data_IF_878693905241
#
_entry.id   IF_878693905241
#
_cell.length_a   1.000
_cell.length_b   1.000
_cell.length_c   1.000
_cell.angle_alpha   90.00
_cell.angle_beta   90.00
_cell.angle_gamma   90.00
#
_symmetry.space_group_name_H-M   'P 1'
#
loop_
_entity.id
_entity.type
_entity.pdbx_description
1 polymer ?
#
# COMPACT_ATOMS: atom_id res chain seq x y z
N UNK A 1 -6.06 -10.28 -24.10
CA UNK A 1 -5.14 -9.06 -23.51
C UNK A 1 -5.71 -8.42 -23.83
N UNK A 2 -6.45 -7.04 -23.16
CA UNK A 2 -6.89 -6.34 -23.67
C UNK A 2 -6.10 -4.96 -23.64
N UNK A 3 -5.74 -4.80 -24.86
CA UNK A 3 -5.26 -3.25 -24.91
C UNK A 3 -5.52 -2.14 -24.18
N UNK A 4 -5.82 -1.65 -23.22
CA UNK A 4 -6.03 -0.35 -22.98
C UNK A 4 -5.35 0.82 -23.68
N UNK A 5 -5.71 1.81 -24.07
CA UNK A 5 -5.33 3.13 -24.80
C UNK A 5 -4.28 3.67 -24.04
N UNK A 6 -3.20 3.55 -24.54
CA UNK A 6 -2.15 4.81 -23.82
C UNK A 6 -3.09 5.66 -23.65
N UNK A 7 -3.86 6.29 -24.15
CA UNK A 7 -4.96 7.97 -23.61
C UNK A 7 -5.03 7.61 -22.87
N UNK A 8 -6.16 6.55 -22.28
CA UNK A 8 -6.96 6.16 -21.47
C UNK A 8 -6.46 5.77 -20.15
N UNK A 9 -5.00 5.50 -20.24
CA UNK A 9 -3.99 5.33 -19.18
C UNK A 9 -3.79 6.92 -18.30
N UNK A 10 -3.05 7.59 -19.55
CA UNK A 10 -3.44 9.10 -19.41
C UNK A 10 -4.00 9.70 -18.44
N UNK A 11 -5.44 9.99 -19.18
CA UNK A 11 -6.55 10.25 -18.41
C UNK A 11 -6.84 10.00 -16.72
N UNK A 12 -6.51 8.53 -16.37
CA UNK A 12 -6.43 8.14 -14.96
C UNK A 12 -5.80 8.64 -14.45
N UNK A 13 -4.34 8.66 -14.98
CA UNK A 13 -3.27 8.84 -14.41
C UNK A 13 -3.34 10.26 -13.61
N UNK A 14 -3.70 11.48 -14.67
CA UNK A 14 -3.67 12.34 -14.33
C UNK A 14 -5.25 13.11 -13.28
N UNK A 15 -5.92 11.92 -13.61
CA UNK A 15 -7.15 12.17 -12.41
C UNK A 15 -6.59 11.72 -10.88
N UNK A 16 -6.05 10.75 -11.05
CA UNK A 16 -5.49 9.86 -9.65
C UNK A 16 -4.12 11.38 -9.14
N UNK A 17 -3.34 12.20 -10.03
CA UNK A 17 -2.71 12.89 -9.74
C UNK A 17 -3.27 14.62 -8.81
N UNK A 18 -4.40 14.57 -9.59
CA UNK A 18 -4.78 15.80 -9.50
C UNK A 18 -5.74 15.77 -8.18
N UNK A 19 -6.32 13.98 -7.61
CA UNK A 19 -6.74 14.44 -6.22
C UNK A 19 -5.85 13.78 -5.44
N UNK A 20 -4.48 13.39 -5.34
CA UNK A 20 -3.23 13.17 -4.50
C UNK A 20 -2.99 14.64 -4.21
N UNK A 21 -2.95 15.30 -4.98
CA UNK A 21 -2.62 17.08 -4.90
C UNK A 21 -3.31 17.85 -4.35
N UNK A 22 -4.88 17.50 -4.35
CA UNK A 22 -5.73 17.76 -3.58
C UNK A 22 -5.74 17.71 -1.84
N UNK A 23 -4.47 16.89 -1.58
CA UNK A 23 -4.20 16.59 0.06
C UNK A 23 -5.39 16.04 0.43
N UNK A 24 -6.28 15.42 -0.38
CA UNK A 24 -7.12 14.56 0.26
C UNK A 24 -6.95 13.12 0.75
N UNK A 25 -5.68 12.30 0.00
CA UNK A 25 -4.73 11.36 0.89
C UNK A 25 -4.21 11.32 1.87
N UNK A 26 -3.76 12.38 2.67
CA UNK A 26 -2.75 12.87 3.70
C UNK A 26 -3.72 13.07 5.09
N UNK A 27 -4.79 12.31 5.07
CA UNK A 27 -5.43 12.48 6.29
C UNK A 27 -5.25 10.67 6.76
N UNK A 28 -5.48 10.94 8.06
CA UNK A 28 -5.29 9.34 8.36
C UNK A 28 -6.35 8.72 8.53
N UNK A 29 -7.50 9.31 8.44
CA UNK A 29 -8.87 8.46 8.15
C UNK A 29 -9.13 7.98 7.17
N UNK A 30 -8.79 8.74 6.01
CA UNK A 30 -8.46 8.36 4.56
C UNK A 30 -7.68 7.35 4.28
N UNK A 31 -6.59 6.90 4.77
CA UNK A 31 -5.31 6.14 4.37
C UNK A 31 -6.59 4.98 5.49
N UNK A 32 -6.62 5.02 6.76
CA UNK A 32 -7.42 3.94 7.29
C UNK A 32 -8.66 3.41 6.99
N UNK A 33 -9.56 3.76 6.10
CA UNK A 33 -10.79 3.49 5.63
C UNK A 33 -9.92 3.08 3.90
N UNK A 34 -9.32 3.43 3.30
CA UNK A 34 -8.92 2.81 2.00
C UNK A 34 -8.68 1.52 2.86
N UNK A 35 -6.84 1.05 3.13
CA UNK A 35 -6.97 0.12 3.78
C UNK A 35 -7.63 -0.93 4.48
N UNK A 36 -8.86 -0.66 5.58
CA UNK A 36 -9.80 -1.05 5.68
C UNK A 36 -10.74 -1.84 4.18
N UNK A 37 -11.02 -0.73 3.43
CA UNK A 37 -11.50 -1.30 2.37
C UNK A 37 -10.89 -2.22 1.31
N UNK A 38 -9.80 -2.58 1.62
CA UNK A 38 -8.91 -3.23 0.74
C UNK A 38 -8.63 -4.77 1.49
N UNK A 39 -8.62 -4.37 2.57
CA UNK A 39 -9.02 -5.98 3.39
C UNK A 39 -10.19 -6.49 3.34
N UNK A 40 -11.41 -5.49 3.31
CA UNK A 40 -12.62 -6.20 2.98
C UNK A 40 -12.74 -6.56 1.58
N UNK A 41 -11.91 -6.06 0.40
CA UNK A 41 -12.31 -6.33 -0.76
C UNK A 41 -11.52 -7.68 -1.13
N UNK A 42 -10.26 -8.03 -0.58
CA UNK A 42 -9.73 -9.17 -0.13
C UNK A 42 -10.38 -10.33 0.39
N UNK A 43 -10.60 -10.59 1.02
CA UNK A 43 -11.72 -11.12 2.24
C UNK A 43 -13.04 -11.39 0.86
N UNK A 44 -13.68 -10.53 0.53
CA UNK A 44 -15.01 -10.62 -0.20
C UNK A 44 -14.51 -11.34 -1.55
N UNK A 45 -13.18 -11.46 -2.09
CA UNK A 45 -13.10 -12.07 -3.16
C UNK A 45 -11.78 -13.52 -3.23
N UNK A 46 -11.63 -13.95 -2.17
CA UNK A 46 -10.57 -15.00 -1.33
C UNK A 46 -11.11 -16.13 -1.88
N UNK A 47 -12.20 -16.78 -2.23
CA UNK A 47 -12.11 -17.59 -3.36
C UNK A 47 -12.17 -17.77 -4.30
N UNK A 48 -12.29 -16.44 -5.30
CA UNK A 48 -12.01 -16.43 -6.45
C UNK A 48 -10.51 -15.87 -6.79
N UNK A 49 -10.03 -15.62 -6.28
CA UNK A 49 -8.04 -15.78 -5.99
C UNK A 49 -7.69 -16.74 -5.88
N UNK A 50 -8.41 -17.34 -4.86
CA UNK A 50 -7.74 -19.01 -4.40
C UNK A 50 -8.04 -19.76 -5.66
N UNK A 51 -9.21 -19.72 -6.16
CA UNK A 51 -9.58 -20.43 -7.66
C UNK A 51 -8.45 -20.02 -8.60
N UNK A 52 -8.50 -18.80 -9.03
CA UNK A 52 -7.65 -17.75 -10.02
C UNK A 52 -6.11 -18.53 -10.06
N UNK A 53 -5.52 -19.03 -8.67
CA UNK A 53 -4.37 -19.49 -7.88
C UNK A 53 -4.02 -20.51 -8.40
N UNK A 54 -5.45 -21.70 -7.98
CA UNK A 54 -5.25 -23.12 -8.76
C UNK A 54 -5.13 -23.65 -9.93
N UNK A 55 -5.75 -21.91 -10.82
CA UNK A 55 -6.15 -22.69 -12.48
C UNK A 55 -4.56 -22.22 -12.87
N UNK A 56 -3.99 -21.61 -12.19
CA UNK A 56 -2.15 -20.54 -12.75
C UNK A 56 -1.65 -21.40 -12.17
N UNK A 57 -1.49 -21.88 -10.48
CA UNK A 57 -0.31 -22.82 -10.37
C UNK A 57 -0.58 -24.13 -9.70
N UNK A 58 -1.79 -24.48 -10.29
CA UNK A 58 -2.26 -26.08 -9.99
C UNK A 58 -1.89 -26.34 -8.01
N UNK A 59 -1.71 -25.31 -7.42
CA UNK A 59 -1.75 -25.17 -5.59
C UNK A 59 -3.32 -25.89 -5.27
N UNK A 60 -2.56 -26.67 -4.44
CA UNK A 60 -4.16 -26.84 -3.44
C UNK A 60 -5.12 -25.41 -2.54
N UNK A 61 -6.03 -25.20 -2.55
CA UNK A 61 -7.08 -24.38 -2.36
C UNK A 61 -6.30 -23.81 -1.32
N UNK A 62 -6.31 -24.90 0.12
CA UNK A 62 -5.79 -24.30 1.53
C UNK A 62 -4.76 -23.87 1.50
N UNK A 63 -3.65 -24.67 0.78
CA UNK A 63 -2.50 -23.86 1.05
C UNK A 63 -2.43 -22.42 -0.10
N UNK A 64 -2.89 -22.31 -0.93
CA UNK A 64 -2.95 -21.06 -1.64
C UNK A 64 -3.68 -19.79 -0.83
N UNK A 65 -4.54 -20.34 0.20
CA UNK A 65 -5.20 -19.56 0.97
C UNK A 65 -4.62 -19.22 2.12
N UNK A 66 -3.74 -20.33 3.00
CA UNK A 66 -2.85 -19.97 4.22
C UNK A 66 -1.48 -19.15 3.66
N UNK A 67 -1.16 -19.29 2.49
CA UNK A 67 0.34 -19.29 2.69
C UNK A 67 0.76 -17.66 1.60
N UNK A 68 -0.91 -17.40 0.85
CA UNK A 68 -0.95 -16.24 0.01
C UNK A 68 -1.97 -15.44 0.50
N UNK A 69 -3.03 -15.76 0.33
CA UNK A 69 -4.41 -14.69 0.78
C UNK A 69 -4.49 -14.03 2.47
N UNK A 70 -4.12 -15.18 3.53
CA UNK A 70 -3.97 -15.19 4.77
C UNK A 70 -2.85 -13.95 5.11
N UNK A 71 -1.79 -14.50 4.41
CA UNK A 71 -0.12 -13.64 4.48
C UNK A 71 -0.87 -12.05 4.05
N UNK A 72 -1.32 -11.66 2.87
CA UNK A 72 -1.54 -10.47 3.13
C UNK A 72 -2.72 -9.82 3.66
N UNK A 73 -4.08 -10.40 4.06
CA UNK A 73 -4.98 -10.07 5.43
C UNK A 73 -4.35 -9.74 6.19
N UNK A 74 -2.96 -10.54 6.98
CA UNK A 74 -2.22 -10.40 8.23
C UNK A 74 -1.30 -8.93 7.64
N UNK A 75 -0.78 -9.02 6.81
CA UNK A 75 0.20 -7.58 6.68
C UNK A 75 -0.45 -6.17 7.01
N UNK A 76 -2.31 -6.67 5.88
CA UNK A 76 -2.58 -5.33 6.18
C UNK A 76 -3.56 -5.13 7.54
N UNK A 77 -3.74 -5.93 8.51
CA UNK A 77 -3.86 -5.84 9.98
C UNK A 77 -3.04 -5.37 10.33
N UNK A 78 -1.27 -5.75 10.35
CA UNK A 78 -0.53 -4.82 10.82
C UNK A 78 -0.33 -3.46 10.49
N UNK A 79 -0.23 -3.31 8.90
CA UNK A 79 -0.37 -2.02 8.59
C UNK A 79 -1.53 -1.39 9.61
N UNK A 80 -2.58 -1.21 9.57
CA UNK A 80 -3.70 -0.41 10.11
C UNK A 80 -3.11 -0.30 11.42
N UNK A 81 -3.08 -1.48 12.25
CA UNK A 81 -2.10 -1.13 13.27
C UNK A 81 -1.29 -0.44 13.68
N UNK A 82 -0.20 0.13 13.18
CA UNK A 82 1.35 0.54 13.11
C UNK A 82 1.06 2.02 12.48
N UNK A 83 0.00 2.18 11.15
CA UNK A 83 -0.16 3.29 11.14
C UNK A 83 -0.19 4.97 11.58
N UNK A 84 -0.98 4.48 12.69
CA UNK A 84 -0.99 6.20 13.41
C UNK A 84 0.51 6.39 14.02
N UNK A 85 1.41 5.37 14.66
CA UNK A 85 2.72 5.55 14.81
C UNK A 85 3.40 5.78 13.70
N UNK A 86 3.31 5.14 12.51
CA UNK A 86 4.11 5.55 11.44
C UNK A 86 3.89 7.21 10.71
N UNK A 87 2.70 7.76 11.32
CA UNK A 87 2.23 8.75 10.37
C UNK A 87 2.74 9.72 11.77
N UNK A 88 3.09 9.77 12.55
CA UNK A 88 3.46 10.53 13.99
C UNK A 88 5.25 11.48 13.26
N UNK A 89 5.34 12.63 13.34
CA UNK A 89 6.43 13.26 13.77
C UNK A 89 7.56 12.60 14.48
N UNK A 90 8.63 12.29 14.28
CA UNK A 90 9.65 12.02 14.74
C UNK A 90 10.64 12.94 15.42
N UNK A 91 10.72 13.29 16.79
CA UNK A 91 12.04 14.36 17.46
C UNK A 91 13.28 13.41 16.90
N UNK A 92 14.18 14.44 16.78
CA UNK A 92 15.68 14.10 16.54
C UNK A 92 16.40 14.77 17.55
N UNK A 93 17.79 14.59 17.92
CA UNK A 93 18.60 15.56 18.31
C UNK A 93 19.20 16.66 17.67
N UNK A 94 18.89 17.70 18.33
CA UNK A 94 19.90 18.63 17.25
C UNK A 94 21.27 19.28 16.97
N UNK A 95 21.99 18.62 16.59
CA UNK A 95 23.48 19.15 16.63
C UNK A 95 23.61 20.76 17.44
N UNK A 96 24.60 20.41 18.24
CA UNK A 96 25.29 21.51 19.22
C UNK A 96 25.08 22.62 17.70
N UNK A 97 26.04 22.20 16.97
CA UNK A 97 26.78 23.41 16.31
C UNK A 97 25.20 24.43 15.49
N UNK A 98 24.16 24.11 15.96
CA UNK A 98 22.88 24.80 15.25
C UNK A 98 22.07 25.10 16.47
N UNK A 99 22.28 25.52 17.73
CA UNK A 99 21.43 26.15 19.08
C UNK A 99 21.40 27.08 18.73
N UNK A 100 20.53 28.22 18.92
CA UNK A 100 19.48 27.37 19.51
C UNK A 100 18.28 26.68 18.56
N UNK A 101 18.74 26.11 17.93
CA UNK A 101 17.98 25.79 16.94
C UNK A 101 16.86 24.79 17.71
N UNK A 102 16.18 24.98 17.94
CA UNK A 102 15.16 24.12 18.89
C UNK A 102 13.91 23.52 18.30
N UNK A 103 13.95 21.96 18.42
CA UNK A 103 12.89 21.30 17.99
C UNK A 103 13.19 20.75 16.29
N UNK A 104 14.22 19.87 16.34
CA UNK A 104 14.29 19.01 15.07
C UNK A 104 13.10 17.84 15.40
N UNK A 105 12.64 17.84 14.05
CA UNK A 105 11.65 16.77 13.70
C UNK A 105 11.62 15.80 12.10
N UNK A 106 11.17 14.89 12.32
CA UNK A 106 11.00 14.24 10.78
C UNK A 106 9.78 13.68 10.15
N UNK A 107 9.36 14.61 9.16
CA UNK A 107 7.98 14.48 9.24
C UNK A 107 7.57 13.40 7.84
N UNK A 108 6.74 12.46 8.44
CA UNK A 108 6.76 11.49 7.09
C UNK A 108 5.45 11.77 5.82
N UNK A 109 5.47 12.42 4.68
CA UNK A 109 5.11 12.73 3.60
C UNK A 109 5.04 11.62 2.52
N UNK A 110 3.58 11.55 2.07
CA UNK A 110 3.26 10.81 1.13
C UNK A 110 4.02 11.06 -0.51
N UNK A 111 4.64 10.51 -0.72
CA UNK A 111 5.57 10.69 -2.19
C UNK A 111 4.81 10.79 -3.20
N UNK A 112 3.60 10.39 -3.91
CA UNK A 112 2.69 10.55 -5.07
C UNK A 112 1.60 9.73 -5.55
N UNK A 113 1.53 9.62 -6.25
CA UNK A 113 0.84 8.27 -7.54
C UNK A 113 1.84 7.38 -7.37
N UNK A 114 2.15 6.26 -7.40
CA UNK A 114 2.72 4.95 -7.12
C UNK A 114 2.22 4.39 -8.53
N UNK A 115 2.94 3.61 -8.85
CA UNK A 115 2.53 2.59 -10.15
C UNK A 115 3.33 1.09 -9.41
N UNK A 116 2.68 0.37 -9.13
CA UNK A 116 3.30 -1.43 -8.71
C UNK A 116 2.88 -2.47 -9.90
N UNK A 117 4.30 -2.86 -10.10
CA UNK A 117 4.20 -3.86 -11.02
C UNK A 117 4.47 -4.86 -10.84
N UNK A 118 3.69 -5.73 -11.21
CA UNK A 118 3.74 -7.14 -10.35
C UNK A 118 4.15 -7.82 -11.79
N UNK A 119 5.33 -9.28 -11.55
CA UNK A 119 5.55 -10.03 -12.25
C UNK A 119 5.01 -11.55 -11.91
N UNK A 120 3.90 -12.08 -13.22
CA UNK A 120 2.85 -13.69 -13.03
C UNK A 120 3.45 -14.57 -12.39
N UNK A 121 4.00 -15.01 -11.79
CA UNK A 121 4.87 -16.20 -11.48
C UNK A 121 5.48 -16.35 -9.87
N UNK A 122 5.67 -15.23 -9.49
CA UNK A 122 6.14 -15.23 -7.90
C UNK A 122 4.68 -14.40 -6.72
N UNK A 123 4.47 -15.36 -6.11
CA UNK A 123 3.48 -15.51 -5.25
C UNK A 123 3.04 -13.81 -5.03
N UNK A 124 1.50 -13.95 -4.42
CA UNK A 124 0.97 -12.54 -4.09
C UNK A 124 1.60 -12.01 -3.39
N UNK A 125 2.22 -12.55 -2.46
CA UNK A 125 3.31 -12.27 -1.12
C UNK A 125 4.47 -11.59 -1.66
N UNK A 126 4.88 -11.36 -2.52
CA UNK A 126 6.07 -10.54 -2.89
C UNK A 126 5.74 -8.94 -3.82
N UNK A 127 4.70 -9.03 -3.88
CA UNK A 127 3.96 -7.37 -4.25
C UNK A 127 3.70 -6.62 -2.90
N UNK A 128 3.48 -7.55 -1.50
CA UNK A 128 2.97 -7.38 -0.78
C UNK A 128 4.19 -6.87 0.45
N UNK A 129 5.02 -7.46 0.23
CA UNK A 129 6.52 -7.33 1.03
C UNK A 129 6.67 -6.14 0.07
N UNK A 130 6.72 -5.65 -1.14
CA UNK A 130 6.87 -3.96 -1.37
C UNK A 130 6.62 -2.71 -0.74
N UNK A 131 5.38 -3.13 -0.38
CA UNK A 131 4.07 -2.76 -0.24
C UNK A 131 4.92 -2.22 1.55
N UNK A 132 4.83 -3.12 2.71
CA UNK A 132 5.26 -2.61 4.16
C UNK A 132 6.46 -1.68 4.13
N UNK A 133 7.22 -1.45 2.97
CA UNK A 133 8.57 -0.53 2.65
C UNK A 133 8.12 0.29 2.58
N UNK A 134 7.34 0.58 1.47
CA UNK A 134 6.45 1.84 1.08
C UNK A 134 5.34 2.68 1.95
N UNK A 135 4.81 1.60 2.77
CA UNK A 135 4.27 2.39 3.80
C UNK A 135 4.89 3.32 4.85
N UNK A 136 5.94 2.54 5.43
CA UNK A 136 7.07 3.04 5.89
C UNK A 136 7.41 4.73 5.72
N UNK A 137 7.19 4.79 4.19
CA UNK A 137 7.58 6.16 3.53
C UNK A 137 6.58 7.14 3.02
N UNK A 138 5.41 6.06 3.50
CA UNK A 138 4.17 7.50 3.47
C UNK A 138 3.17 7.21 2.04
N UNK A 139 3.64 6.41 1.34
CA UNK A 139 3.15 5.82 -0.06
C UNK A 139 1.84 5.32 0.04
N UNK A 140 0.30 6.12 -0.73
CA UNK A 140 -0.62 5.71 -1.18
C UNK A 140 -1.13 5.09 -2.11
N UNK A 141 -1.62 3.67 -2.22
CA UNK A 141 -1.86 3.25 -3.51
C UNK A 141 -3.47 2.48 -4.19
N UNK A 142 -3.22 2.78 -4.81
CA UNK A 142 -4.55 2.03 -6.03
C UNK A 142 -3.83 1.81 -7.57
#
# INVERSE_FOLDING_TARGET
MKTENISELKVKYEGLRNYFDSGATRAYDFRLKALTLLRKSIIKHSDEITSALKNDLNKPEFESYLSDVGVVIKEIDQNIKNLVSWMKPKRVPTPFSIFPGYNSQIHYEPKGVVMILHHGTIRLILSLYHLSGLFQQGILLW
#
